data_IF_009505910318
#
_entry.id   IF_009505910318
#
_cell.length_a   1.000
_cell.length_b   1.000
_cell.length_c   1.000
_cell.angle_alpha   90.00
_cell.angle_beta   90.00
_cell.angle_gamma   90.00
#
_symmetry.space_group_name_H-M   'P 1'
#
loop_
_entity.id
_entity.type
_entity.pdbx_description
1 polymer ?
#
# COMPACT_ATOMS: atom_id res chain seq x y z
N UNK A 1 -14.40 7.85 -11.34
CA UNK A 1 -13.95 7.74 -10.03
C UNK A 1 -12.13 7.56 -9.95
N UNK A 2 -11.75 8.78 -9.33
CA UNK A 2 -10.18 8.74 -8.59
C UNK A 2 -10.16 7.76 -7.32
N UNK A 3 -9.35 6.88 -7.12
CA UNK A 3 -9.07 6.73 -6.05
C UNK A 3 -7.28 6.30 -5.46
N UNK A 4 -7.06 7.71 -4.62
CA UNK A 4 -6.13 7.49 -3.64
C UNK A 4 -5.73 6.00 -3.51
N UNK A 5 -5.19 4.97 -3.74
CA UNK A 5 -4.84 3.92 -3.65
C UNK A 5 -3.72 3.20 -2.24
N UNK A 6 -3.85 4.41 -2.36
CA UNK A 6 -2.83 4.25 -0.49
C UNK A 6 -2.37 5.31 0.04
N UNK A 7 -3.23 5.42 1.40
CA UNK A 7 -2.82 6.12 2.21
C UNK A 7 -3.04 5.43 3.86
N UNK A 8 -2.42 6.24 4.35
CA UNK A 8 -2.30 6.03 5.81
C UNK A 8 -3.58 6.73 6.79
N UNK A 9 -4.22 6.09 7.66
CA UNK A 9 -4.95 6.57 8.59
C UNK A 9 -4.62 7.79 9.33
N UNK A 10 -5.40 9.01 8.52
CA UNK A 10 -4.72 10.29 9.31
C UNK A 10 -6.44 10.84 10.30
N UNK A 11 -5.79 11.48 11.56
CA UNK A 11 -6.14 12.01 13.05
C UNK A 11 -6.08 13.53 13.10
N UNK A 12 -7.54 14.26 12.81
CA UNK A 12 -8.97 13.28 13.13
C UNK A 12 -9.09 13.28 11.49
N UNK A 13 -10.09 12.69 11.18
CA UNK A 13 -10.71 12.22 9.63
C UNK A 13 -10.49 12.85 8.90
N UNK A 14 -11.97 13.93 9.41
CA UNK A 14 -12.34 14.98 8.81
C UNK A 14 -11.36 16.02 7.99
N UNK A 15 -9.98 16.12 8.17
CA UNK A 15 -8.95 16.46 7.80
C UNK A 15 -8.32 15.77 6.70
N UNK A 16 -8.55 14.29 6.50
CA UNK A 16 -8.35 13.64 5.50
C UNK A 16 -9.56 13.15 4.60
N UNK A 17 -10.75 13.50 4.95
CA UNK A 17 -11.53 14.15 3.91
C UNK A 17 -11.71 14.95 2.90
N UNK A 18 -11.15 16.32 3.61
CA UNK A 18 -11.37 17.60 3.37
C UNK A 18 -10.07 17.74 2.14
N UNK A 19 -8.68 16.88 2.54
CA UNK A 19 -7.99 16.44 1.63
C UNK A 19 -8.04 16.00 0.37
N UNK A 20 -8.98 15.16 0.16
CA UNK A 20 -9.51 14.12 -0.90
C UNK A 20 -10.48 15.08 -1.78
N UNK A 21 -11.16 16.18 -1.42
CA UNK A 21 -12.84 17.42 -1.53
C UNK A 21 -11.31 17.91 -2.60
N UNK A 22 -10.83 18.55 -1.61
CA UNK A 22 -9.55 19.65 -2.39
C UNK A 22 -8.36 18.73 -3.33
N UNK A 23 -7.98 17.83 -3.12
CA UNK A 23 -7.59 17.21 -4.21
C UNK A 23 -8.64 16.43 -5.47
N UNK A 24 -10.01 16.86 -5.43
CA UNK A 24 -10.94 16.02 -5.79
C UNK A 24 -10.67 14.54 -6.69
N UNK A 25 -10.53 13.98 -5.28
CA UNK A 25 -10.50 12.59 -5.11
C UNK A 25 -11.83 11.78 -4.42
N UNK A 26 -12.31 10.86 -4.97
CA UNK A 26 -13.46 10.33 -4.60
C UNK A 26 -13.50 9.34 -3.83
N UNK A 27 -12.43 8.48 -3.30
CA UNK A 27 -12.12 7.39 -2.43
C UNK A 27 -10.61 7.12 -2.03
N UNK A 28 -10.42 7.29 -1.15
CA UNK A 28 -9.01 6.57 -0.23
C UNK A 28 -9.26 4.80 -0.24
N UNK A 29 -7.90 3.83 -0.35
CA UNK A 29 -6.93 2.73 0.30
C UNK A 29 -7.11 3.02 1.73
N UNK A 30 -7.30 3.03 2.71
CA UNK A 30 -6.86 3.44 4.06
C UNK A 30 -5.97 2.19 4.63
N UNK A 31 -4.52 2.31 4.78
CA UNK A 31 -4.07 1.71 5.87
C UNK A 31 -3.67 1.68 6.90
N UNK A 32 -3.80 0.78 7.82
CA UNK A 32 -3.30 1.03 9.18
C UNK A 32 -2.24 2.11 9.45
N UNK A 33 -2.08 2.52 10.35
CA UNK A 33 -0.69 3.76 11.04
C UNK A 33 -0.79 3.51 12.35
N UNK A 34 0.80 3.51 12.92
CA UNK A 34 0.90 3.85 14.32
C UNK A 34 1.86 5.13 14.59
N UNK A 35 2.40 5.58 13.93
CA UNK A 35 2.95 7.35 13.81
C UNK A 35 1.85 8.05 13.17
N UNK A 36 1.71 8.88 13.94
CA UNK A 36 0.80 10.33 13.66
C UNK A 36 1.17 11.50 13.18
N UNK A 37 2.44 11.82 12.39
CA UNK A 37 3.04 13.22 11.92
C UNK A 37 2.31 14.21 11.76
N UNK A 38 0.90 13.82 11.58
CA UNK A 38 0.37 15.11 10.74
C UNK A 38 -0.17 15.71 12.37
N UNK A 39 -0.24 15.38 13.17
CA UNK A 39 -0.41 15.84 14.97
C UNK A 39 0.78 16.21 15.80
N UNK A 40 1.41 16.57 14.81
CA UNK A 40 3.14 17.21 15.31
C UNK A 40 3.54 18.52 14.71
N UNK A 41 3.63 19.52 15.88
CA UNK A 41 3.39 20.87 15.34
C UNK A 41 4.91 21.09 15.72
N UNK A 42 5.64 20.80 16.33
CA UNK A 42 7.06 20.74 16.58
C UNK A 42 8.15 19.89 16.40
N UNK A 43 9.42 20.51 15.66
CA UNK A 43 10.58 19.60 15.14
C UNK A 43 10.70 18.51 16.31
N UNK A 44 10.53 18.71 17.57
CA UNK A 44 10.94 17.43 18.23
C UNK A 44 9.88 16.08 18.12
N UNK A 45 8.69 16.58 18.08
CA UNK A 45 7.23 16.04 18.07
C UNK A 45 7.36 15.28 16.54
N UNK A 46 7.68 15.89 15.35
CA UNK A 46 8.61 15.24 14.37
C UNK A 46 9.43 13.93 14.20
N UNK A 47 10.51 14.78 14.91
CA UNK A 47 11.35 13.44 15.10
C UNK A 47 11.17 12.29 15.64
N UNK A 48 10.03 12.40 16.89
CA UNK A 48 9.51 11.40 17.77
C UNK A 48 8.80 10.70 16.91
N UNK A 49 8.23 11.19 15.95
CA UNK A 49 6.70 10.49 14.84
C UNK A 49 7.83 9.77 13.63
N UNK A 50 8.73 10.39 13.40
CA UNK A 50 9.81 9.62 12.28
C UNK A 50 10.35 8.77 13.35
N UNK A 51 10.78 8.56 14.12
CA UNK A 51 11.81 7.35 14.89
C UNK A 51 10.51 6.36 14.83
N UNK A 52 9.37 6.57 15.39
CA UNK A 52 8.10 5.25 15.06
C UNK A 52 8.25 5.04 13.83
N UNK A 53 8.03 5.79 13.17
CA UNK A 53 7.79 5.00 11.64
C UNK A 53 9.32 4.39 11.47
N UNK A 54 10.61 4.63 12.07
CA UNK A 54 11.71 4.12 11.03
C UNK A 54 12.05 2.76 11.66
N UNK A 55 11.48 2.81 13.11
CA UNK A 55 11.08 0.92 13.40
C UNK A 55 10.57 0.29 13.07
N UNK A 56 9.08 0.71 12.40
CA UNK A 56 8.01 -0.08 11.76
C UNK A 56 8.73 -0.02 10.06
N UNK A 57 9.59 0.66 9.30
CA UNK A 57 9.91 0.14 8.33
C UNK A 57 11.12 -0.88 8.58
N UNK A 58 12.11 -0.83 9.64
CA UNK A 58 13.04 -1.67 9.96
C UNK A 58 12.57 -3.01 10.27
N UNK A 59 11.36 -3.22 10.45
CA UNK A 59 10.68 -4.52 10.84
C UNK A 59 11.20 -5.27 12.02
N UNK A 60 11.29 -3.69 12.97
CA UNK A 60 11.66 -4.36 14.73
C UNK A 60 10.06 -5.14 14.80
N UNK A 61 10.39 -5.95 15.75
CA UNK A 61 9.24 -6.74 16.00
C UNK A 61 9.17 -6.87 17.52
N UNK A 62 7.95 -7.06 18.59
CA UNK A 62 8.06 -7.84 19.68
C UNK A 62 6.41 -8.70 19.14
N UNK A 63 6.78 -9.72 19.16
CA UNK A 63 5.62 -10.77 18.49
C UNK A 63 4.36 -10.68 19.19
N UNK A 64 4.45 -10.78 21.01
CA UNK A 64 2.74 -11.04 21.30
C UNK A 64 2.25 -9.26 21.29
N UNK A 65 3.15 -8.15 21.43
CA UNK A 65 2.82 -6.75 21.71
C UNK A 65 2.44 -6.25 19.93
N UNK A 66 3.01 -6.89 19.17
CA UNK A 66 2.77 -6.44 17.35
C UNK A 66 1.00 -7.25 17.27
N UNK A 67 0.59 -8.06 17.17
CA UNK A 67 -0.69 -8.92 16.96
C UNK A 67 -1.23 -8.06 17.98
N UNK A 68 -1.53 -7.62 19.06
CA UNK A 68 -2.81 -6.76 19.96
C UNK A 68 -2.78 -5.63 19.70
N UNK A 69 -1.51 -4.84 18.93
CA UNK A 69 -1.51 -3.67 18.43
C UNK A 69 -2.15 -3.35 17.26
N UNK A 70 -1.98 -4.76 16.76
CA UNK A 70 -2.24 -4.42 15.03
C UNK A 70 -3.80 -4.68 14.98
N UNK A 71 -4.32 -5.37 15.99
CA UNK A 71 -5.75 -5.73 16.68
C UNK A 71 -6.56 -4.56 16.59
N UNK A 72 -5.82 -3.85 17.66
CA UNK A 72 -6.34 -2.38 18.23
C UNK A 72 -6.24 -1.38 16.46
N UNK A 73 -5.26 -1.45 15.91
CA UNK A 73 -5.26 -0.52 14.13
C UNK A 73 -6.22 -1.06 13.40
N UNK A 74 -7.03 -2.32 13.14
CA UNK A 74 -7.81 -2.78 12.60
C UNK A 74 -9.29 -2.30 13.24
N UNK A 75 -9.52 -2.41 14.50
CA UNK A 75 -10.71 -2.04 15.38
C UNK A 75 -10.69 -0.28 15.32
N UNK A 76 -9.63 0.63 15.08
CA UNK A 76 -10.01 2.16 14.22
C UNK A 76 -10.19 2.38 12.86
N UNK A 77 -9.43 1.57 12.65
CA UNK A 77 -9.68 1.89 10.96
C UNK A 77 -11.22 1.24 10.20
N UNK A 78 -11.72 0.52 10.81
CA UNK A 78 -13.10 -0.37 10.99
C UNK A 78 -14.03 0.74 11.53
N UNK A 79 -13.87 1.76 12.26
CA UNK A 79 -14.92 2.77 12.66
C UNK A 79 -14.59 3.44 12.03
N UNK A 80 -13.72 4.05 11.33
CA UNK A 80 -13.66 5.33 10.47
C UNK A 80 -14.40 4.11 8.59
N UNK A 81 -13.95 3.25 8.31
CA UNK A 81 -14.43 2.85 7.38
C UNK A 81 -16.60 2.53 7.42
N UNK A 82 -16.61 2.04 8.72
CA UNK A 82 -18.12 2.04 8.82
C UNK A 82 -18.94 3.69 8.38
N UNK A 83 -18.06 4.53 9.53
CA UNK A 83 -18.87 5.70 9.44
C UNK A 83 -18.46 6.63 7.80
N UNK A 84 -17.85 6.29 7.47
CA UNK A 84 -17.02 7.13 5.81
C UNK A 84 -17.00 6.07 4.94
N UNK A 85 -18.13 4.67 4.86
CA UNK A 85 -17.88 4.35 3.79
C UNK A 85 -18.18 4.37 2.52
N UNK A 86 -18.45 5.64 1.84
CA UNK A 86 -18.75 6.22 0.52
C UNK A 86 -17.33 7.17 0.21
N UNK A 87 -16.75 6.96 1.32
CA UNK A 87 -15.37 7.80 1.22
C UNK A 87 -13.81 6.87 1.25
N UNK A 88 -14.30 5.45 1.79
CA UNK A 88 -13.01 4.91 2.44
C UNK A 88 -13.04 3.01 2.05
N UNK A 89 -11.90 2.68 1.35
CA UNK A 89 -11.87 0.78 1.41
C UNK A 89 -10.43 0.92 2.45
N UNK A 90 -10.41 -0.36 2.62
CA UNK A 90 -8.85 -0.38 3.45
C UNK A 90 -8.59 -1.74 3.50
N UNK A 91 -7.22 -1.84 3.69
CA UNK A 91 -6.14 -3.21 3.52
C UNK A 91 -6.06 -2.95 5.04
N UNK A 92 -5.73 -4.21 5.46
CA UNK A 92 -5.45 -4.88 7.10
C UNK A 92 -4.08 -5.48 7.07
N UNK A 93 -3.51 -4.93 8.20
CA UNK A 93 -2.41 -5.30 8.49
C UNK A 93 -2.27 -7.70 8.95
N UNK A 94 -1.36 -7.66 8.52
CA UNK A 94 -1.15 -9.25 8.79
C UNK A 94 0.50 -9.59 8.97
N UNK A 95 0.24 -9.86 11.02
CA UNK A 95 1.53 -10.45 11.33
C UNK A 95 2.28 -11.21 10.50
N UNK A 96 3.75 -10.79 10.38
CA UNK A 96 4.79 -11.85 9.97
C UNK A 96 5.39 -12.36 10.49
N UNK A 97 5.66 -13.92 10.31
CA UNK A 97 5.81 -15.05 10.93
C UNK A 97 5.44 -16.09 11.75
N UNK A 98 3.95 -16.16 11.32
CA UNK A 98 3.14 -16.75 12.19
C UNK A 98 2.95 -18.08 11.01
N UNK A 99 2.62 -19.22 11.80
CA UNK A 99 2.71 -20.13 10.89
C UNK A 99 1.42 -20.21 9.67
N UNK A 100 1.50 -21.22 9.29
CA UNK A 100 0.07 -21.14 7.54
C UNK A 100 -1.16 -21.12 8.26
N UNK A 101 -1.57 -21.75 9.22
CA UNK A 101 -2.83 -21.92 9.84
C UNK A 101 -3.27 -20.65 10.38
N UNK A 102 -1.94 -20.07 11.48
CA UNK A 102 -2.51 -18.92 11.80
C UNK A 102 -2.61 -17.49 10.82
N UNK A 103 -1.82 -17.69 10.40
CA UNK A 103 -2.14 -16.67 8.85
C UNK A 103 -3.26 -16.45 8.26
N UNK A 104 -3.98 -17.96 7.82
CA UNK A 104 -4.99 -18.12 7.43
C UNK A 104 -6.31 -17.72 8.48
N UNK A 105 -6.16 -17.76 9.80
CA UNK A 105 -7.08 -17.89 10.99
C UNK A 105 -6.92 -16.26 10.85
N UNK A 106 -5.95 -15.68 11.15
CA UNK A 106 -6.00 -14.17 11.22
C UNK A 106 -6.64 -12.86 9.80
N UNK A 107 -6.42 -13.62 8.66
CA UNK A 107 -6.74 -13.31 7.44
C UNK A 107 -8.44 -13.52 7.44
N UNK A 108 -9.05 -14.89 7.87
CA UNK A 108 -10.14 -14.60 8.08
C UNK A 108 -11.10 -13.49 9.01
N UNK A 109 -10.33 -13.86 9.88
CA UNK A 109 -10.90 -13.27 11.07
C UNK A 109 -10.76 -11.67 11.45
N UNK A 110 -10.22 -11.01 11.09
CA UNK A 110 -9.33 -9.93 10.31
C UNK A 110 -9.66 -9.10 9.27
N UNK A 111 -9.52 -9.87 8.15
CA UNK A 111 -9.76 -9.20 6.70
C UNK A 111 -11.14 -9.11 5.98
N UNK A 112 -10.86 -11.00 5.84
CA UNK A 112 -11.99 -11.36 5.04
C UNK A 112 -13.41 -11.00 6.54
N UNK A 113 -13.64 -11.14 7.05
CA UNK A 113 -14.63 -10.67 8.21
C UNK A 113 -15.26 -9.70 7.99
N UNK A 114 -14.31 -8.46 7.93
CA UNK A 114 -14.64 -7.13 7.96
C UNK A 114 -14.71 -6.81 6.24
N UNK A 115 -14.64 -7.13 5.12
CA UNK A 115 -14.71 -7.08 3.84
C UNK A 115 -13.41 -6.28 3.39
N UNK A 116 -12.26 -6.23 4.43
CA UNK A 116 -11.08 -5.59 3.55
C UNK A 116 -10.72 -5.74 1.94
N UNK A 117 -10.15 -4.92 1.43
CA UNK A 117 -9.84 -5.12 -0.11
C UNK A 117 -8.50 -5.99 -0.33
N UNK A 118 -7.68 -6.03 0.30
CA UNK A 118 -6.42 -6.25 1.07
C UNK A 118 -5.49 -6.73 1.82
N UNK A 119 -4.39 -6.57 2.18
CA UNK A 119 -3.32 -7.14 3.17
C UNK A 119 -2.47 -6.10 3.05
N UNK A 120 -1.63 -5.65 3.58
CA UNK A 120 -0.56 -5.01 3.87
C UNK A 120 -0.54 -3.28 4.99
N UNK A 121 -0.32 -2.39 5.07
CA UNK A 121 1.84 -2.46 4.48
C UNK A 121 2.29 -3.61 4.98
N UNK A 122 2.63 -4.07 4.10
CA UNK A 122 4.30 -4.77 4.62
C UNK A 122 5.02 -4.62 4.80
N UNK A 123 6.26 -4.22 5.84
CA UNK A 123 7.08 -3.42 6.31
C UNK A 123 8.09 -4.17 6.43
N UNK A 124 8.69 -5.37 5.78
CA UNK A 124 9.91 -6.39 5.97
C UNK A 124 11.50 -5.43 5.86
N UNK A 125 12.06 -5.43 6.86
CA UNK A 125 13.05 -4.81 7.13
C UNK A 125 14.39 -5.04 6.76
N UNK A 126 14.40 -6.69 6.65
CA UNK A 126 15.64 -7.45 5.68
C UNK A 126 14.94 -8.75 4.74
N UNK A 127 16.12 -8.92 4.10
CA UNK A 127 15.64 -10.15 3.67
C UNK A 127 14.41 -11.05 3.96
N UNK A 128 15.20 -11.65 5.05
CA UNK A 128 14.67 -12.78 5.90
C UNK A 128 13.67 -12.58 6.04
N UNK A 129 12.69 -11.07 6.45
CA UNK A 129 11.45 -10.89 6.73
C UNK A 129 11.03 -11.20 5.37
N UNK A 130 11.44 -10.29 3.71
CA UNK A 130 11.28 -10.91 2.47
C UNK A 130 10.34 -12.40 2.60
N UNK A 131 11.76 -13.10 2.99
CA UNK A 131 11.19 -14.66 2.52
C UNK A 131 9.84 -14.91 3.49
N UNK A 132 9.97 -14.83 4.73
CA UNK A 132 8.57 -14.50 5.40
C UNK A 132 7.06 -14.43 4.68
N UNK A 133 7.31 -13.21 3.73
CA UNK A 133 6.20 -13.05 2.98
C UNK A 133 5.49 -14.35 2.12
N UNK A 134 6.37 -15.48 2.03
CA UNK A 134 6.17 -16.63 1.55
C UNK A 134 4.70 -16.84 2.33
N UNK A 135 4.79 -17.14 3.37
CA UNK A 135 3.67 -17.84 4.04
C UNK A 135 2.29 -17.03 4.05
N UNK A 136 2.74 -15.91 3.54
CA UNK A 136 1.25 -14.81 3.50
C UNK A 136 0.64 -15.40 2.11
N UNK A 137 1.67 -15.04 0.59
CA UNK A 137 1.77 -15.57 -0.51
C UNK A 137 0.64 -17.04 -0.04
N UNK A 138 1.13 -18.18 0.28
CA UNK A 138 0.56 -19.29 0.33
C UNK A 138 -0.98 -19.01 0.90
N UNK A 139 -0.81 -18.16 1.83
CA UNK A 139 -2.66 -18.11 2.40
C UNK A 139 -3.24 -17.29 1.47
N UNK A 140 -3.09 -16.48 0.59
CA UNK A 140 -3.86 -15.32 -0.34
C UNK A 140 -3.75 -16.44 -1.33
N UNK A 141 -3.42 -17.20 -1.67
CA UNK A 141 -3.80 -18.15 -2.94
C UNK A 141 -5.42 -18.85 -3.04
N UNK A 142 -5.98 -18.87 -1.55
CA UNK A 142 -7.21 -19.25 -2.06
C UNK A 142 -8.25 -17.71 -1.66
N UNK A 143 -7.42 -16.55 -1.64
CA UNK A 143 -8.24 -15.37 -1.75
C UNK A 143 -7.96 -14.14 -2.55
N UNK A 144 -8.04 -14.86 -3.90
CA UNK A 144 -7.66 -14.00 -5.32
C UNK A 144 -8.53 -12.73 -5.62
N UNK A 145 -9.26 -12.31 -4.72
CA UNK A 145 -9.41 -11.23 -4.53
C UNK A 145 -9.16 -10.13 -3.56
N UNK A 146 -8.21 -10.84 -2.77
CA UNK A 146 -7.30 -9.80 -1.75
C UNK A 146 -6.05 -9.39 -2.11
N UNK A 147 -5.41 -8.44 -3.04
CA UNK A 147 -4.35 -7.98 -2.97
C UNK A 147 -3.18 -7.78 -1.72
N UNK A 148 -2.11 -8.00 -2.30
CA UNK A 148 -1.24 -7.60 -1.41
C UNK A 148 -0.35 -6.25 -1.54
N UNK A 149 0.15 -5.48 -0.57
CA UNK A 149 0.60 -4.27 -0.67
C UNK A 149 2.00 -4.44 0.20
N UNK A 150 2.82 -4.50 -0.52
CA UNK A 150 4.20 -4.50 0.16
C UNK A 150 5.27 -3.21 0.04
N UNK A 151 6.11 -2.63 0.91
CA UNK A 151 6.92 -1.42 1.29
C UNK A 151 8.35 -2.09 0.05
N UNK A 152 8.16 -0.96 -0.89
CA UNK A 152 9.59 -1.77 -1.10
C UNK A 152 10.61 -0.22 -1.55
N UNK A 153 10.54 0.62 -0.66
CA UNK A 153 11.55 1.47 -0.33
C UNK A 153 12.74 0.80 0.45
N UNK A 154 13.52 1.94 0.79
CA UNK A 154 14.19 1.63 1.76
C UNK A 154 13.89 1.05 3.19
N UNK A 155 14.21 -0.04 4.26
CA UNK A 155 15.54 -0.46 4.27
C UNK A 155 15.65 -1.83 3.05
N UNK A 156 14.39 -2.00 2.51
CA UNK A 156 14.56 -2.88 1.24
C UNK A 156 15.73 -2.92 0.34
N UNK A 157 16.13 -3.55 0.12
CA UNK A 157 17.60 -4.11 -0.22
C UNK A 157 17.23 -4.22 -1.92
N UNK A 158 18.19 -4.16 -2.99
CA UNK A 158 18.08 -5.09 -4.25
C UNK A 158 18.06 -6.20 -3.95
N UNK A 159 18.67 -7.32 -3.70
CA UNK A 159 18.36 -8.85 -3.15
C UNK A 159 16.78 -8.77 -1.95
N UNK A 160 16.18 -8.19 -1.34
CA UNK A 160 15.23 -8.34 -1.05
C UNK A 160 13.94 -8.13 -2.03
N UNK A 161 14.16 -7.18 -3.23
CA UNK A 161 13.48 -6.58 -4.46
C UNK A 161 13.74 -8.04 -5.16
N UNK A 162 14.58 -8.53 -5.33
CA UNK A 162 14.77 -9.97 -6.14
C UNK A 162 13.79 -11.13 -5.52
N UNK A 163 14.12 -11.25 -4.03
CA UNK A 163 13.22 -12.21 -3.56
C UNK A 163 11.33 -11.79 -3.21
N UNK A 164 11.28 -10.81 -3.48
CA UNK A 164 10.01 -10.37 -3.68
C UNK A 164 9.08 -11.06 -5.06
N UNK A 165 10.23 -10.69 -6.09
CA UNK A 165 9.83 -10.70 -7.67
C UNK A 165 9.98 -12.51 -7.71
N UNK A 166 10.34 -13.48 -7.20
CA UNK A 166 10.97 -14.30 -7.32
C UNK A 166 9.29 -15.13 -6.45
N UNK A 167 8.76 -14.84 -5.29
CA UNK A 167 7.63 -14.77 -5.17
C UNK A 167 6.36 -14.39 -5.75
N UNK A 168 6.62 -13.20 -6.39
CA UNK A 168 5.12 -12.54 -7.16
C UNK A 168 5.26 -14.05 -8.49
N UNK A 169 6.01 -14.10 -8.86
CA UNK A 169 5.88 -15.41 -10.23
C UNK A 169 5.90 -16.84 -9.78
N UNK A 170 5.87 -17.14 -8.21
CA UNK A 170 6.08 -18.57 -7.65
C UNK A 170 4.43 -18.94 -7.28
N UNK A 171 3.77 -17.53 -7.17
CA UNK A 171 2.46 -17.13 -6.92
C UNK A 171 1.49 -16.23 -7.72
N UNK A 172 1.24 -16.97 -9.06
CA UNK A 172 0.63 -15.96 -10.11
C UNK A 172 -0.90 -15.73 -9.74
N UNK A 173 -1.27 -15.93 -8.99
CA UNK A 173 -2.46 -15.46 -8.96
C UNK A 173 -2.94 -14.42 -7.41
N UNK A 174 -1.59 -14.27 -6.93
CA UNK A 174 -1.82 -13.52 -5.63
C UNK A 174 -1.54 -12.03 -6.63
N UNK A 175 -2.42 -11.21 -6.79
CA UNK A 175 -2.13 -9.42 -6.92
C UNK A 175 -1.07 -8.87 -5.98
N UNK A 176 0.03 -8.59 -6.64
CA UNK A 176 0.94 -8.13 -5.73
C UNK A 176 1.34 -6.36 -6.28
N UNK A 177 1.60 -5.28 -5.12
CA UNK A 177 1.39 -3.77 -5.01
C UNK A 177 3.15 -3.66 -4.63
N UNK A 178 3.78 -3.64 -5.85
CA UNK A 178 4.54 -2.65 -4.91
C UNK A 178 4.93 -1.55 -5.04
N UNK A 179 5.25 -1.17 -3.83
CA UNK A 179 5.42 -0.17 -2.80
C UNK A 179 5.89 0.79 -3.33
N UNK A 180 6.20 1.82 -3.61
CA UNK A 180 6.79 3.27 -4.32
C UNK A 180 7.75 3.06 -5.33
N UNK A 181 7.03 1.95 -6.61
CA UNK A 181 7.96 2.05 -7.53
C UNK A 181 8.88 1.14 -7.16
N UNK A 182 9.33 0.27 -6.60
CA UNK A 182 10.62 0.10 -5.86
C UNK A 182 11.53 0.81 -5.28
N UNK A 183 11.40 1.98 -4.69
CA UNK A 183 12.11 2.89 -4.44
C UNK A 183 13.32 2.72 -5.71
N UNK A 184 14.36 2.92 -5.33
CA UNK A 184 15.59 3.40 -5.99
C UNK A 184 16.43 1.73 -6.99
N UNK A 185 14.99 0.81 -7.13
CA UNK A 185 15.41 -0.72 -7.58
C UNK A 185 14.16 -0.21 -8.93
N UNK A 186 13.69 0.88 -8.83
CA UNK A 186 12.69 1.14 -10.07
C UNK A 186 12.68 0.87 -11.41
N UNK A 187 14.10 0.92 -11.95
CA UNK A 187 14.12 -0.03 -13.05
C UNK A 187 13.34 -1.20 -13.50
N UNK A 188 14.65 -1.94 -12.24
CA UNK A 188 14.49 -3.50 -12.22
C UNK A 188 12.68 -3.71 -12.36
N UNK A 189 12.23 -2.89 -11.14
CA UNK A 189 11.04 -3.12 -10.58
C UNK A 189 9.69 -2.86 -11.87
N UNK A 190 9.70 -2.37 -12.69
CA UNK A 190 9.20 -1.65 -14.02
C UNK A 190 9.10 -3.02 -15.19
N UNK A 191 10.77 -3.17 -15.58
CA UNK A 191 11.01 -3.89 -16.07
C UNK A 191 10.27 -5.42 -15.75
N UNK A 192 10.16 -6.06 -14.32
CA UNK A 192 9.32 -6.82 -14.05
C UNK A 192 8.19 -7.30 -13.92
N UNK A 193 7.76 -5.60 -13.86
CA UNK A 193 5.93 -5.52 -13.61
C UNK A 193 5.72 -5.46 -15.03
N UNK A 194 6.26 -5.03 -16.13
CA UNK A 194 5.79 -5.18 -17.52
C UNK A 194 6.08 -6.57 -17.84
N UNK A 195 6.61 -8.00 -17.32
CA UNK A 195 6.59 -8.97 -17.67
C UNK A 195 5.52 -9.45 -16.92
N UNK A 196 5.64 -9.34 -15.67
CA UNK A 196 4.50 -10.25 -14.63
C UNK A 196 3.23 -9.87 -14.65
N UNK A 197 2.55 -10.50 -14.98
CA UNK A 197 0.74 -10.00 -14.76
C UNK A 197 0.32 -9.75 -14.09
N UNK A 198 0.30 -10.17 -12.37
CA UNK A 198 -0.15 -10.28 -10.87
C UNK A 198 1.08 -9.26 -10.57
N UNK A 199 1.88 -8.03 -11.28
CA UNK A 199 2.56 -7.66 -10.44
C UNK A 199 2.14 -6.06 -10.77
N UNK A 200 2.33 -4.89 -9.64
CA UNK A 200 1.60 -3.70 -9.74
C UNK A 200 2.19 -2.45 -8.92
N UNK A 201 2.27 -1.09 -9.78
CA UNK A 201 3.25 -0.15 -8.98
C UNK A 201 2.11 0.59 -8.53
N UNK A 202 2.19 1.00 -7.08
CA UNK A 202 2.37 2.09 -6.39
C UNK A 202 2.95 3.21 -6.92
N UNK A 203 2.55 4.57 -7.15
CA UNK A 203 3.07 5.44 -7.88
C UNK A 203 4.09 6.76 -6.52
N UNK A 204 3.53 6.49 -4.98
CA UNK A 204 3.45 7.39 -4.43
C UNK A 204 5.23 7.18 -3.50
N UNK A 205 5.42 8.27 -3.06
CA UNK A 205 7.17 8.57 -2.21
C UNK A 205 8.15 8.21 -3.59
N UNK A 206 7.37 8.57 -4.73
CA UNK A 206 8.91 8.77 -6.17
C UNK A 206 9.46 9.94 -5.91
N UNK A 207 10.57 9.48 -5.68
CA UNK A 207 11.29 10.86 -5.12
C UNK A 207 11.90 11.38 -6.68
N UNK A 208 11.41 10.90 -7.94
CA UNK A 208 11.72 12.15 -9.32
C UNK A 208 10.40 11.83 -10.12
N UNK A 209 10.02 12.58 -10.61
CA UNK A 209 8.59 12.77 -11.81
C UNK A 209 8.95 12.07 -13.29
N UNK A 210 10.21 11.87 -13.26
CA UNK A 210 10.95 11.01 -14.21
C UNK A 210 10.92 9.91 -14.30
N UNK A 211 11.08 9.10 -13.10
CA UNK A 211 10.60 7.59 -12.51
C UNK A 211 8.77 7.52 -12.79
N UNK A 212 7.91 8.10 -12.13
CA UNK A 212 6.74 7.74 -12.62
C UNK A 212 6.44 7.90 -14.36
N UNK A 213 6.96 8.99 -14.70
CA UNK A 213 6.72 9.43 -16.50
C UNK A 213 7.21 7.80 -17.01
N UNK A 214 8.62 7.44 -16.91
CA UNK A 214 8.93 6.03 -17.34
C UNK A 214 8.17 4.81 -16.80
N UNK A 215 7.14 4.71 -15.84
CA UNK A 215 6.74 3.48 -15.29
C UNK A 215 4.88 3.42 -16.21
N UNK A 216 5.10 5.05 -16.21
CA UNK A 216 3.18 5.32 -16.89
C UNK A 216 4.07 5.09 -18.63
N UNK A 217 5.03 5.21 -19.17
CA UNK A 217 5.10 5.02 -20.50
C UNK A 217 5.44 3.42 -20.94
N UNK A 218 6.12 2.70 -20.13
CA UNK A 218 6.02 1.31 -20.00
C UNK A 218 4.72 0.07 -19.61
N UNK A 219 4.09 0.48 -18.35
CA UNK A 219 3.26 -0.58 -17.85
C UNK A 219 1.87 0.51 -17.65
N UNK A 220 1.23 1.84 -17.99
CA UNK A 220 0.23 2.29 -17.68
C UNK A 220 -0.73 1.77 -17.08
N UNK A 221 -1.24 0.51 -17.58
CA UNK A 221 -2.61 -0.45 -17.21
C UNK A 221 -2.14 -0.79 -15.66
N UNK A 222 -0.92 -1.12 -14.92
CA UNK A 222 -0.25 -1.99 -14.06
C UNK A 222 0.52 -0.49 -12.67
N UNK A 223 0.13 0.90 -13.23
CA UNK A 223 0.49 2.04 -12.32
C UNK A 223 -0.80 2.03 -11.83
N UNK A 224 -0.56 2.22 -10.33
CA UNK A 224 -2.03 2.68 -9.59
C UNK A 224 -1.39 4.69 -8.97
N UNK A 225 -2.25 5.01 -8.56
CA UNK A 225 -2.21 6.35 -8.36
C UNK A 225 -2.34 6.13 -6.66
N UNK A 226 -1.43 7.23 -6.34
CA UNK A 226 -0.97 6.73 -4.74
C UNK A 226 -0.35 7.97 -4.02
N UNK A 227 -0.87 8.55 -2.93
CA UNK A 227 -0.53 9.61 -2.25
C UNK A 227 0.73 9.07 -0.97
N UNK A 228 0.52 8.12 -0.45
CA UNK A 228 1.20 7.98 0.97
C UNK A 228 1.19 8.89 2.08
N UNK A 229 -0.64 9.41 2.14
CA UNK A 229 -0.26 10.38 2.95
C UNK A 229 -1.08 9.89 4.21
N UNK A 230 -0.11 10.35 5.25
CA UNK A 230 0.20 11.84 5.49
C UNK A 230 2.07 12.39 4.95
N UNK A 231 2.74 11.21 4.41
CA UNK A 231 3.78 11.22 4.03
C UNK A 231 3.87 12.21 2.63
N UNK A 232 3.24 12.05 1.84
CA UNK A 232 2.80 12.88 0.63
C UNK A 232 1.33 13.21 0.57
N UNK A 233 1.56 13.64 -0.59
CA UNK A 233 -0.31 14.76 -0.82
C UNK A 233 -1.47 14.39 -1.81
N UNK A 234 -2.31 14.13 -1.83
CA UNK A 234 -3.56 13.39 -2.44
C UNK A 234 -3.04 14.41 -3.94
N UNK A 235 -3.10 15.94 -3.55
CA UNK A 235 -3.55 16.58 -4.72
C UNK A 235 -2.38 16.69 -5.57
N UNK A 236 -0.93 16.96 -4.87
CA UNK A 236 -0.04 17.03 -5.33
C UNK A 236 0.72 15.83 -6.28
N UNK A 237 0.55 14.42 -5.98
CA UNK A 237 0.63 13.26 -6.24
C UNK A 237 -0.43 12.90 -7.82
N UNK A 238 -1.96 13.78 -7.85
CA UNK A 238 -2.46 13.54 -9.15
C UNK A 238 -2.04 14.54 -9.64
N UNK A 239 -1.48 15.79 -9.48
CA UNK A 239 -1.24 16.58 -11.05
C UNK A 239 -0.42 15.97 -11.23
N UNK A 240 0.75 15.57 -10.04
CA UNK A 240 2.14 14.72 -10.92
C UNK A 240 2.06 14.02 -12.21
N UNK A 241 0.76 13.20 -12.02
CA UNK A 241 0.28 12.30 -13.02
C UNK A 241 -0.60 12.76 -14.00
N UNK A 242 -1.70 13.69 -13.70
CA UNK A 242 -2.50 15.12 -15.12
C UNK A 242 -1.22 15.40 -15.60
N UNK A 243 0.02 15.85 -14.94
CA UNK A 243 1.01 16.66 -15.73
C UNK A 243 1.88 15.61 -17.09
N UNK A 244 1.97 14.17 -16.45
CA UNK A 244 3.21 13.16 -16.60
C UNK A 244 2.31 12.32 -18.61
N UNK A 245 1.07 12.36 -17.95
CA UNK A 245 -0.07 11.72 -18.57
C UNK A 245 -1.14 12.54 -19.63
N UNK A 246 -1.21 12.32 -20.67
CA UNK A 246 -1.73 13.19 -21.50
C UNK A 246 -2.44 12.79 -22.19
N UNK A 247 -2.43 11.28 -22.56
CA UNK A 247 -4.04 10.32 -22.66
C UNK A 247 -4.61 10.31 -21.37
N UNK A 248 -5.94 10.90 -22.06
CA UNK A 248 -7.46 10.76 -20.80
C UNK A 248 -7.44 9.44 -20.56
N UNK A 249 -7.96 8.41 -21.32
CA UNK A 249 -8.20 7.72 -20.95
C UNK A 249 -7.31 6.69 -20.30
N UNK A 250 -5.93 6.49 -20.61
CA UNK A 250 -4.73 5.95 -19.52
C UNK A 250 -4.70 7.07 -18.54
N UNK A 251 -4.78 8.51 -18.23
CA UNK A 251 -5.01 9.07 -16.69
C UNK A 251 -5.84 8.26 -16.07
N UNK A 252 -7.18 8.46 -16.64
CA UNK A 252 -8.43 7.92 -15.83
C UNK A 252 -8.12 6.58 -15.48
N UNK A 253 -7.54 5.20 -16.48
CA UNK A 253 -7.26 4.62 -15.44
C UNK A 253 -6.27 4.49 -14.42
N UNK A 254 -5.18 5.19 -14.26
CA UNK A 254 -4.12 5.09 -13.35
C UNK A 254 -4.86 5.59 -12.10
N UNK A 255 -5.33 7.23 -12.42
CA UNK A 255 -5.91 7.48 -11.37
C UNK A 255 -6.88 6.99 -10.41
N UNK A 256 -7.87 5.74 -11.08
CA UNK A 256 -8.79 5.10 -10.47
C UNK A 256 -8.95 3.37 -11.17
N UNK A 257 -9.25 3.55 -12.32
CA UNK A 257 -9.41 2.75 -13.21
C UNK A 257 -8.92 1.20 -12.80
N UNK A 258 -7.71 1.62 -12.87
CA UNK A 258 -6.23 -0.36 -12.58
C UNK A 258 -6.87 -0.85 -10.96
N UNK A 259 -6.92 0.22 -9.92
CA UNK A 259 -7.34 -0.26 -8.44
C UNK A 259 -8.42 -0.76 -8.67
N UNK A 260 -9.36 -0.40 -9.26
CA UNK A 260 -10.59 -0.60 -9.26
C UNK A 260 -10.60 -1.89 -9.95
N UNK A 261 -10.26 -2.11 -11.20
CA UNK A 261 -10.11 -3.80 -11.67
C UNK A 261 -9.35 -4.61 -11.28
N UNK A 262 -8.11 -4.03 -10.57
CA UNK A 262 -7.36 -5.05 -9.46
C UNK A 262 -8.15 -5.66 -8.38
N UNK A 263 -9.47 -5.15 -7.95
CA UNK A 263 -10.04 -5.04 -6.51
C UNK A 263 -11.15 -5.71 -7.16
N UNK A 264 -11.32 -5.91 -7.98
CA UNK A 264 -12.86 -6.40 -9.17
C UNK A 264 -13.88 -5.43 -8.09
N UNK A 265 -14.04 -4.10 -8.13
CA UNK A 265 -14.97 -3.03 -7.59
C UNK A 265 -15.19 -1.98 -8.95
N UNK A 266 -16.63 -2.38 -8.70
CA UNK A 266 -17.36 -1.64 -9.65
C UNK A 266 -17.12 -0.30 -9.57
N UNK A 267 -17.41 0.19 -11.14
CA UNK A 267 -17.38 1.42 -11.37
C UNK A 267 -18.35 2.02 -11.53
#
# INVERSE_FOLDING_TARGET
>A
MIIDSHEHLILPVEMQIKKLEEAGVDKAILFTTTPHPEKANTMQEFKNEMSVLFKVLSGEKNHKNDMKRMENNINDLMKVLKKYSDKFYGFGPVPLGLNLDETISWIEKYIVSNNLKGVGEFTPGNDEQVKQLEIIFQALENYSYLAIWIHTFYPVTSNGINILMELTKKYPKVSVIFGHTGGYNWMNVIDFVKETPNAYLDLSASFSSLVVKMAIAEVPNKCLYSSDAPYGEPLLNKQMIEYLCKDEKVRKNILGGNILKLLNLNS
#
